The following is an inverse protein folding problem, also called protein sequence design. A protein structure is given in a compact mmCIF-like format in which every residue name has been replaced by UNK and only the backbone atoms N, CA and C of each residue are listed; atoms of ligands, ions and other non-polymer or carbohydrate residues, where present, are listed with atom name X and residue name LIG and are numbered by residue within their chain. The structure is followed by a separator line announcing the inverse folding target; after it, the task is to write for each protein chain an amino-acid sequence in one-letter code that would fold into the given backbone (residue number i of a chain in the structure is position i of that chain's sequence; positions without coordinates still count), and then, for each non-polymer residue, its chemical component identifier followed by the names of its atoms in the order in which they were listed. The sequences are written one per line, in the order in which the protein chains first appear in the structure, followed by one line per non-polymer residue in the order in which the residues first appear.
data_IF_125388772209
#
_entry.id   IF_125388772209
#
_cell.length_a   1.000
_cell.length_b   1.000
_cell.length_c   1.000
_cell.angle_alpha   90.00
_cell.angle_beta   90.00
_cell.angle_gamma   90.00
#
_symmetry.space_group_name_H-M   'P 1'
#
loop_
_entity.id
_entity.type
_entity.pdbx_description
1 polymer ?
#
# COMPACT_ATOMS: atom_id res chain seq x y z
N UNK A 1 21.06 -3.51 29.01
CA UNK A 1 20.39 -3.12 28.42
C UNK A 1 19.08 -1.92 27.91
N UNK A 2 19.60 -0.60 27.48
CA UNK A 2 19.28 0.01 27.30
C UNK A 2 17.46 0.56 27.06
N UNK A 3 16.59 0.88 27.78
CA UNK A 3 15.06 0.51 27.26
C UNK A 3 14.70 1.49 26.44
N UNK A 4 15.40 2.76 26.06
CA UNK A 4 15.02 3.91 25.67
C UNK A 4 14.92 3.56 23.95
N UNK A 5 15.21 2.34 23.55
CA UNK A 5 14.82 2.29 21.84
C UNK A 5 13.79 1.62 21.85
N UNK A 6 12.72 0.90 23.15
CA UNK A 6 10.81 0.43 22.84
C UNK A 6 10.52 1.31 23.03
N UNK A 7 10.78 2.44 22.92
CA UNK A 7 9.54 3.59 23.82
C UNK A 7 9.63 4.99 22.70
N UNK A 8 10.33 4.09 21.15
CA UNK A 8 10.45 5.27 19.98
C UNK A 8 9.34 5.10 19.40
N UNK A 9 8.23 6.04 19.28
CA UNK A 9 7.30 6.27 18.39
C UNK A 9 7.14 6.48 16.76
N UNK A 10 7.19 5.71 15.95
CA UNK A 10 7.31 6.37 14.38
C UNK A 10 5.88 6.29 13.85
N UNK A 11 6.36 6.74 12.36
CA UNK A 11 4.96 6.82 11.71
C UNK A 11 5.42 7.12 10.62
N UNK A 12 4.63 6.83 9.18
CA UNK A 12 4.49 6.70 8.38
C UNK A 12 3.48 6.85 7.15
N UNK A 13 3.52 7.42 5.84
CA UNK A 13 2.29 7.79 4.99
C UNK A 13 2.15 7.01 3.97
N UNK A 14 1.05 6.21 3.99
CA UNK A 14 1.26 5.33 2.89
C UNK A 14 -0.59 5.86 1.98
N UNK A 15 -0.23 5.58 1.06
CA UNK A 15 -1.51 5.70 -0.30
C UNK A 15 -1.99 4.07 -0.27
N UNK A 16 -3.66 4.38 -0.18
CA UNK A 16 -4.15 2.96 -0.43
C UNK A 16 -5.06 3.06 -1.65
N UNK A 17 -5.11 2.37 -2.73
CA UNK A 17 -5.64 2.76 -3.98
C UNK A 17 -7.00 1.64 -4.06
N UNK A 18 -8.01 2.12 -4.03
CA UNK A 18 -9.52 0.84 -3.79
C UNK A 18 -9.05 -0.48 -4.94
N UNK A 19 -8.21 -0.23 -5.86
CA UNK A 19 -7.55 -1.33 -6.91
C UNK A 19 -6.45 -0.84 -7.29
N UNK A 20 -5.50 -2.09 -7.13
CA UNK A 20 -4.21 -2.07 -7.23
C UNK A 20 -3.88 -3.09 -8.42
N UNK A 21 -3.54 -2.69 -9.50
CA UNK A 21 -3.32 -3.85 -10.80
C UNK A 21 -2.57 -5.01 -10.09
N UNK A 22 -2.60 -6.01 -10.78
CA UNK A 22 -1.30 -7.33 -10.50
C UNK A 22 -0.53 -6.71 -11.03
N UNK A 23 0.63 -7.13 -10.45
CA UNK A 23 2.06 -6.70 -10.58
C UNK A 23 2.32 -8.17 -11.96
N UNK A 24 3.59 -7.66 -12.55
CA UNK A 24 3.98 -8.90 -13.45
C UNK A 24 4.26 -10.17 -13.72
N UNK A 25 4.59 -10.57 -11.98
CA UNK A 25 5.03 -11.63 -11.61
C UNK A 25 3.47 -11.81 -11.46
N UNK A 26 2.49 -11.43 -10.36
CA UNK A 26 1.22 -11.90 -10.15
C UNK A 26 0.35 -12.68 -11.54
N UNK A 27 0.96 -11.47 -12.57
CA UNK A 27 0.14 -12.31 -14.01
C UNK A 27 0.48 -13.27 -14.39
N UNK A 28 1.88 -14.18 -14.05
CA UNK A 28 1.91 -15.00 -15.08
C UNK A 28 1.53 -16.25 -15.18
N UNK A 29 0.84 -16.63 -16.29
CA UNK A 29 -0.19 -17.68 -16.47
C UNK A 29 0.77 -18.64 -17.37
N UNK A 30 0.92 -19.86 -16.49
CA UNK A 30 1.38 -21.31 -17.43
C UNK A 30 0.56 -21.94 -18.41
N UNK A 31 1.12 -22.02 -19.37
CA UNK A 31 0.12 -22.28 -20.69
C UNK A 31 1.05 -23.18 -21.42
N UNK A 32 0.84 -23.89 -22.30
CA UNK A 32 1.08 -25.31 -23.44
C UNK A 32 1.51 -23.91 -24.52
N UNK A 33 2.84 -25.05 -24.89
CA UNK A 33 3.25 -24.54 -26.08
C UNK A 33 2.67 -24.61 -27.55
N UNK A 34 1.41 -24.70 -27.71
CA UNK A 34 0.13 -24.99 -28.73
C UNK A 34 -0.52 -23.77 -28.29
N UNK A 35 -0.76 -23.11 -27.42
CA UNK A 35 -1.67 -22.28 -26.99
C UNK A 35 -1.35 -20.77 -27.28
N UNK A 36 -2.43 -20.09 -28.24
CA UNK A 36 -2.02 -18.91 -28.39
C UNK A 36 -1.66 -17.79 -27.00
N UNK A 37 -1.15 -17.08 -27.17
CA UNK A 37 -0.72 -16.19 -26.28
C UNK A 37 -1.53 -15.38 -25.32
N UNK A 38 -1.46 -15.24 -24.28
CA UNK A 38 -2.54 -14.78 -22.81
C UNK A 38 -2.50 -13.08 -23.52
N UNK A 39 -3.62 -12.88 -24.06
CA UNK A 39 -3.98 -11.36 -23.76
C UNK A 39 -4.40 -10.96 -22.32
N UNK A 40 -3.65 -10.44 -21.39
CA UNK A 40 -4.72 -9.71 -19.99
C UNK A 40 -4.27 -8.39 -20.27
N UNK A 41 -5.47 -8.10 -20.04
CA UNK A 41 -5.82 -6.40 -20.16
C UNK A 41 -4.99 -5.68 -18.54
N UNK A 42 -4.07 -4.94 -18.81
CA UNK A 42 -3.47 -4.54 -18.03
C UNK A 42 -4.83 -2.92 -17.81
N UNK A 43 -4.89 -2.93 -16.32
CA UNK A 43 -5.75 -1.89 -15.77
C UNK A 43 -4.55 -1.21 -15.04
N UNK A 44 -5.17 0.19 -14.85
CA UNK A 44 -4.17 1.13 -14.01
C UNK A 44 -5.05 1.56 -12.53
N UNK A 45 -4.33 2.06 -11.83
CA UNK A 45 -4.77 1.91 -10.15
C UNK A 45 -5.67 2.90 -10.21
N UNK A 46 -6.65 2.37 -9.38
CA UNK A 46 -7.85 3.60 -9.16
C UNK A 46 -7.26 4.66 -8.80
N UNK A 47 -8.62 5.63 -9.89
CA UNK A 47 -8.55 7.47 -9.47
C UNK A 47 -8.67 7.68 -7.59
N UNK A 48 -9.33 6.83 -7.33
CA UNK A 48 -10.17 6.57 -6.10
C UNK A 48 -8.72 6.52 -5.26
N UNK A 49 -7.48 6.82 -4.69
CA UNK A 49 -6.83 6.61 -3.75
C UNK A 49 -6.90 7.62 -2.34
N UNK A 50 -6.51 6.67 -1.23
CA UNK A 50 -6.69 7.47 0.52
C UNK A 50 -5.57 7.55 0.99
N UNK A 51 -5.30 8.89 1.72
CA UNK A 51 -3.95 8.74 2.34
C UNK A 51 -4.37 8.41 3.80
N UNK A 52 -2.81 7.56 4.53
CA UNK A 52 -3.39 6.79 5.81
C UNK A 52 -2.23 7.26 6.52
N UNK A 53 -2.25 8.03 7.42
CA UNK A 53 -0.58 8.29 8.58
C UNK A 53 -0.54 7.09 9.12
N UNK A 54 0.24 6.26 9.40
CA UNK A 54 0.57 5.25 10.32
C UNK A 54 1.35 5.89 11.78
N UNK A 55 1.06 5.25 12.99
CA UNK A 55 1.84 5.62 14.08
C UNK A 55 1.78 4.80 14.84
N UNK A 56 3.12 3.88 14.70
CA UNK A 56 3.42 2.46 15.76
C UNK A 56 4.82 2.59 16.15
N UNK A 57 4.43 1.48 17.13
CA UNK A 57 5.84 1.39 18.47
C UNK A 57 6.42 -0.25 18.21
N UNK A 58 7.66 -0.52 19.27
CA UNK A 58 7.75 -1.85 19.26
C UNK A 58 6.40 -2.67 19.85
N UNK A 59 5.52 -2.38 20.77
CA UNK A 59 4.43 -2.72 21.15
C UNK A 59 2.98 -2.60 19.89
N UNK A 60 3.35 -2.20 19.11
CA UNK A 60 2.23 -1.99 17.67
C UNK A 60 1.85 -1.45 17.41
N UNK A 61 0.54 -1.18 16.47
CA UNK A 61 0.26 0.02 16.40
C UNK A 61 -0.37 1.07 17.22
N UNK A 62 -0.37 2.30 17.10
CA UNK A 62 -1.06 3.01 18.07
C UNK A 62 -1.93 4.18 17.64
N UNK A 63 -1.76 4.41 16.08
CA UNK A 63 -2.85 5.41 15.70
C UNK A 63 -2.74 4.96 13.95
N UNK A 64 -4.09 5.03 13.13
CA UNK A 64 -4.23 4.84 11.77
C UNK A 64 -5.06 6.24 12.03
N UNK A 65 -4.49 7.21 11.06
CA UNK A 65 -5.37 8.43 10.41
C UNK A 65 -5.81 8.29 8.96
N UNK A 66 -7.00 8.25 8.40
CA UNK A 66 -7.41 7.73 7.06
C UNK A 66 -7.85 9.43 6.84
N UNK A 67 -7.09 9.76 5.62
CA UNK A 67 -6.89 11.24 5.02
C UNK A 67 -8.66 11.22 4.29
N UNK A 68 -9.24 11.89 4.17
CA UNK A 68 -10.05 12.48 3.15
C UNK A 68 -9.78 11.90 1.67
N UNK A 69 -10.14 11.68 0.43
CA UNK A 69 -10.01 11.30 -0.67
C UNK A 69 -9.73 12.30 -1.51
N UNK A 70 -8.42 12.44 -1.51
CA UNK A 70 -7.96 13.57 -2.10
C UNK A 70 -7.02 14.75 -1.39
N UNK A 71 -7.21 14.12 0.02
CA UNK A 71 -6.49 15.13 0.67
C UNK A 71 -5.28 14.82 0.84
N UNK A 72 -4.25 15.43 1.22
CA UNK A 72 -2.54 15.33 1.77
C UNK A 72 -2.83 16.12 2.96
N UNK A 73 -1.63 15.67 3.58
CA UNK A 73 -0.66 16.21 4.82
C UNK A 73 -0.50 17.50 4.79
N UNK A 74 -1.15 18.18 5.35
CA UNK A 74 -0.59 19.79 5.39
C UNK A 74 0.03 20.29 6.74
N UNK A 75 1.27 20.97 6.81
CA UNK A 75 1.81 20.96 7.86
C UNK A 75 1.42 22.96 8.36
N UNK A 76 0.42 22.94 8.62
CA UNK A 76 -0.43 24.22 9.17
C UNK A 76 -0.37 23.85 10.67
#
# INVERSE_FOLDING_TARGET
QSRCVFDIITGDESWFYHYDPELKEQSKVWMSTTDPRPTKIHRTKSAVKRMVAIFFMKSGLIKSVQLETGATVNAS
#
